data_IF_254719526481
#
_entry.id   IF_254719526481
#
_cell.length_a   1.000
_cell.length_b   1.000
_cell.length_c   1.000
_cell.angle_alpha   90.00
_cell.angle_beta   90.00
_cell.angle_gamma   90.00
#
_symmetry.space_group_name_H-M   'P 1'
#
loop_
_entity.id
_entity.type
_entity.pdbx_description
1 polymer ?
#
# COMPACT_ATOMS: atom_id res chain seq x y z
N UNK A 1 -18.06 9.41 4.24
CA UNK A 1 -17.02 9.82 3.88
C UNK A 1 -16.59 11.18 3.93
N UNK A 2 -15.48 11.92 4.04
CA UNK A 2 -15.05 13.30 3.18
C UNK A 2 -14.01 12.79 2.40
N UNK A 3 -13.86 13.43 0.88
CA UNK A 3 -12.60 13.52 0.39
C UNK A 3 -11.31 14.10 0.51
N UNK A 4 -9.91 13.66 1.25
CA UNK A 4 -9.22 14.41 1.06
C UNK A 4 -8.48 14.87 -0.14
N UNK A 5 -8.09 16.02 -0.83
CA UNK A 5 -7.75 16.33 -1.79
C UNK A 5 -6.34 17.07 -1.92
N UNK A 6 -5.13 16.43 -2.94
CA UNK A 6 -4.30 16.77 -3.37
C UNK A 6 -4.33 17.31 -4.32
N UNK A 7 -3.24 18.66 -5.10
CA UNK A 7 -3.46 18.77 -6.24
C UNK A 7 -2.12 19.79 -6.07
N UNK A 8 -1.32 19.11 -7.79
CA UNK A 8 -0.44 19.39 -7.84
C UNK A 8 0.27 20.59 -7.83
N UNK A 9 1.33 20.89 -7.53
CA UNK A 9 2.46 22.34 -7.42
C UNK A 9 3.29 22.67 -7.37
N UNK A 10 4.48 23.16 -8.08
CA UNK A 10 6.00 22.74 -8.08
C UNK A 10 6.19 22.73 -6.73
N UNK A 11 6.13 23.12 -5.83
CA UNK A 11 6.77 22.42 -4.90
C UNK A 11 6.52 21.32 -4.26
N UNK A 12 5.22 20.83 -4.53
CA UNK A 12 4.41 19.79 -4.25
C UNK A 12 4.19 18.67 -5.38
N UNK A 13 4.80 18.41 -5.92
CA UNK A 13 4.33 17.57 -7.55
C UNK A 13 3.64 16.38 -6.91
N UNK A 14 2.50 16.13 -7.67
CA UNK A 14 1.73 14.66 -7.35
C UNK A 14 2.15 13.55 -8.33
N UNK A 15 3.05 12.60 -8.34
CA UNK A 15 3.67 11.67 -9.09
C UNK A 15 3.05 10.09 -8.91
N UNK A 16 2.73 9.45 -10.22
CA UNK A 16 2.61 8.23 -9.98
C UNK A 16 3.72 6.98 -10.60
N UNK A 17 4.26 6.32 -9.61
CA UNK A 17 5.88 5.87 -10.52
C UNK A 17 4.90 4.47 -10.12
N UNK A 18 5.37 3.53 -11.48
CA UNK A 18 5.50 2.07 -11.42
C UNK A 18 6.93 1.52 -11.19
N UNK A 19 7.86 1.23 -10.57
CA UNK A 19 9.04 0.71 -10.35
C UNK A 19 9.45 -0.12 -11.02
N UNK A 20 10.86 -0.84 -11.52
CA UNK A 20 10.90 -1.62 -11.98
C UNK A 20 10.46 -2.99 -11.19
N UNK A 21 11.03 -2.90 -9.67
CA UNK A 21 10.48 -3.80 -9.00
C UNK A 21 9.17 -4.24 -8.87
N UNK A 22 7.84 -3.83 -9.13
CA UNK A 22 6.65 -3.53 -9.91
C UNK A 22 6.04 -3.06 -8.35
N UNK A 23 6.82 -1.73 -7.83
CA UNK A 23 5.98 -1.26 -6.80
C UNK A 23 5.24 0.57 -7.41
N UNK A 24 4.15 0.31 -7.38
CA UNK A 24 3.05 1.09 -7.56
C UNK A 24 2.77 2.16 -6.40
N UNK A 25 3.93 3.72 -6.81
CA UNK A 25 3.57 4.63 -5.34
C UNK A 25 3.15 5.76 -6.18
N UNK A 26 2.15 6.12 -5.26
CA UNK A 26 1.68 7.82 -5.18
C UNK A 26 2.85 8.43 -4.12
N UNK A 27 3.05 9.86 -4.81
CA UNK A 27 4.12 10.66 -3.77
C UNK A 27 3.31 12.49 -4.22
N UNK A 28 3.41 12.99 -3.62
CA UNK A 28 2.80 14.23 -2.75
C UNK A 28 4.17 15.14 -2.34
N UNK A 29 4.84 15.78 -3.23
CA UNK A 29 6.59 16.22 -2.81
C UNK A 29 7.45 14.77 -2.34
N UNK A 30 7.86 14.95 -0.85
CA UNK A 30 8.43 13.92 -0.36
C UNK A 30 7.25 13.56 0.57
N UNK A 31 6.45 13.21 0.16
CA UNK A 31 5.31 12.31 1.09
C UNK A 31 5.14 11.15 0.25
N UNK A 32 4.91 9.80 0.57
CA UNK A 32 4.11 8.59 -0.10
C UNK A 32 2.68 8.91 0.52
N UNK A 33 1.82 8.98 -0.33
CA UNK A 33 0.38 8.83 -0.11
C UNK A 33 0.12 7.58 -0.44
N UNK A 34 0.70 6.76 -1.50
CA UNK A 34 0.28 5.18 -1.39
C UNK A 34 1.51 4.48 -1.60
N UNK A 35 1.80 3.29 -1.50
CA UNK A 35 2.62 2.79 -1.70
C UNK A 35 2.62 0.64 -1.88
N UNK A 36 2.42 -0.06 -3.12
CA UNK A 36 1.83 -1.18 -2.84
C UNK A 36 2.86 -2.04 -4.29
N UNK A 37 2.74 -3.09 -3.31
CA UNK A 37 3.40 -3.98 -4.40
C UNK A 37 2.87 -4.75 -5.40
N UNK A 38 2.69 -4.91 -6.58
CA UNK A 38 1.96 -5.26 -7.50
C UNK A 38 1.34 -6.55 -7.63
N UNK A 39 2.73 -7.45 -7.41
CA UNK A 39 2.54 -9.02 -7.47
C UNK A 39 1.57 -9.83 -6.84
N UNK A 40 0.54 -10.65 -7.02
CA UNK A 40 -0.65 -11.22 -6.59
C UNK A 40 -1.96 -10.01 -6.00
N UNK A 41 -1.49 -8.75 -6.72
CA UNK A 41 -2.52 -7.79 -6.54
C UNK A 41 -4.19 -7.95 -7.27
N UNK A 42 -4.10 -9.05 -7.54
CA UNK A 42 -5.70 -9.43 -8.79
C UNK A 42 -6.63 -9.68 -7.69
N UNK A 43 -6.31 -10.24 -6.35
CA UNK A 43 -7.19 -10.24 -5.11
C UNK A 43 -7.96 -9.34 -4.25
N UNK A 44 -6.99 -7.85 -4.45
CA UNK A 44 -7.11 -6.96 -3.14
C UNK A 44 -7.68 -5.70 -4.13
N UNK A 45 -6.95 -5.68 -5.17
CA UNK A 45 -7.02 -4.12 -5.96
C UNK A 45 -8.05 -4.66 -7.18
N UNK A 46 -8.72 -3.39 -7.59
CA UNK A 46 -9.76 -3.12 -8.28
C UNK A 46 -9.75 -1.91 -9.41
N UNK A 47 -9.94 -1.49 -10.25
CA UNK A 47 -9.79 0.04 -10.65
C UNK A 47 -10.72 0.33 -11.81
N UNK A 48 -11.37 1.32 -11.33
CA UNK A 48 -11.95 1.96 -12.87
C UNK A 48 -11.38 3.44 -13.43
N UNK A 49 -11.36 3.38 -14.55
CA UNK A 49 -10.82 4.56 -16.03
C UNK A 49 -12.11 4.96 -16.30
N UNK A 50 -12.10 6.73 -16.16
CA UNK A 50 -12.91 7.53 -16.89
C UNK A 50 -11.79 8.30 -17.40
N UNK A 51 -11.91 8.47 -18.61
CA UNK A 51 -11.41 10.01 -19.47
C UNK A 51 -10.21 9.68 -18.86
N UNK A 52 -9.81 11.27 -18.28
CA UNK A 52 -8.66 11.31 -17.46
C UNK A 52 -8.36 10.75 -15.80
N UNK A 53 -9.34 10.38 -15.46
CA UNK A 53 -9.79 9.93 -14.38
C UNK A 53 -9.28 8.57 -13.93
N UNK A 54 -8.62 7.90 -12.90
CA UNK A 54 -8.32 6.60 -12.61
C UNK A 54 -9.08 6.28 -11.19
N UNK A 55 -9.62 5.45 -10.92
CA UNK A 55 -10.64 5.78 -9.42
C UNK A 55 -10.04 4.01 -9.23
N UNK A 56 -8.91 3.67 -7.88
CA UNK A 56 -8.67 2.55 -7.27
C UNK A 56 -9.34 2.24 -6.14
N UNK A 57 -9.84 1.03 -5.91
CA UNK A 57 -10.16 0.76 -4.58
C UNK A 57 -9.28 -0.55 -4.22
N UNK A 58 -8.78 -0.06 -3.02
CA UNK A 58 -7.86 -1.10 -2.26
C UNK A 58 -9.00 -1.89 -1.20
N UNK A 59 -9.03 -3.27 -1.07
CA UNK A 59 -9.27 -3.91 -0.57
C UNK A 59 -8.87 -5.08 0.14
N UNK A 60 -8.41 -5.10 1.54
CA UNK A 60 -7.39 -6.29 1.88
C UNK A 60 -7.98 -6.45 3.59
N UNK A 61 -9.37 -7.71 3.16
CA UNK A 61 -10.12 -8.20 4.49
C UNK A 61 -11.32 -7.45 4.45
N UNK A 62 -11.14 -6.65 5.74
CA UNK A 62 -12.49 -5.91 6.15
C UNK A 62 -11.99 -4.86 5.99
N UNK A 63 -11.12 -4.00 5.48
CA UNK A 63 -10.62 -2.72 5.37
C UNK A 63 -10.24 -2.28 3.81
N UNK A 64 -11.10 -1.13 3.45
CA UNK A 64 -11.29 -0.95 1.95
C UNK A 64 -10.86 0.63 1.64
N UNK A 65 -9.71 0.71 0.92
CA UNK A 65 -8.97 2.28 0.89
C UNK A 65 -9.41 2.50 -0.54
N UNK A 66 -10.05 3.68 -0.73
CA UNK A 66 -10.35 4.37 -1.97
C UNK A 66 -9.73 5.72 -2.17
N UNK A 67 -8.81 5.54 -3.61
CA UNK A 67 -7.96 6.71 -4.00
C UNK A 67 -8.57 7.04 -5.55
N UNK A 68 -8.65 8.19 -5.57
CA UNK A 68 -8.78 8.37 -7.33
C UNK A 68 -7.63 9.77 -7.55
N UNK A 69 -7.18 9.29 -8.76
CA UNK A 69 -6.16 10.02 -9.54
C UNK A 69 -7.00 10.73 -11.02
N UNK A 70 -6.14 12.05 -11.19
CA UNK A 70 -6.56 12.64 -12.07
C UNK A 70 -5.36 12.85 -12.86
N UNK A 71 -5.00 12.48 -14.41
CA UNK A 71 -3.97 12.61 -15.11
C UNK A 71 -3.97 14.53 -15.64
N UNK A 72 -2.87 14.91 -15.35
CA UNK A 72 -2.93 15.91 -15.75
C UNK A 72 -2.78 16.09 -17.52
N UNK A 73 -2.87 17.45 -18.19
CA UNK A 73 -2.01 17.12 -19.70
C UNK A 73 -0.77 17.44 -19.44
N UNK A 74 0.25 17.18 -20.65
CA UNK A 74 1.71 17.75 -20.61
C UNK A 74 1.35 18.19 -22.12
N UNK A 75 2.72 19.27 -22.60
CA UNK A 75 2.57 19.67 -23.69
C UNK A 75 2.93 18.39 -25.25
N UNK A 76 3.27 16.99 -24.58
CA UNK A 76 3.13 16.32 -25.35
C UNK A 76 1.52 14.95 -25.59
N UNK A 77 1.61 14.91 -24.30
CA UNK A 77 -0.09 14.10 -24.46
C UNK A 77 -1.59 14.83 -23.40
N UNK A 78 -2.50 14.64 -23.61
CA UNK A 78 -3.52 15.01 -23.10
C UNK A 78 -3.24 13.96 -22.12
N UNK A 79 -4.25 14.34 -20.90
CA UNK A 79 -4.60 13.66 -19.85
C UNK A 79 -5.23 12.53 -19.91
N UNK A 80 -5.69 12.32 -20.70
CA UNK A 80 -6.87 11.30 -21.19
C UNK A 80 -5.52 10.52 -21.87
N UNK A 81 -4.54 10.36 -22.38
CA UNK A 81 -3.55 9.72 -23.29
C UNK A 81 -2.88 9.21 -22.06
N UNK A 82 -2.48 9.91 -21.03
CA UNK A 82 -1.75 9.34 -20.04
C UNK A 82 -2.67 8.34 -19.12
N UNK A 83 -3.59 8.80 -18.42
CA UNK A 83 -4.26 7.73 -18.03
C UNK A 83 -4.54 6.40 -18.53
N UNK A 84 -4.70 6.33 -20.04
CA UNK A 84 -4.90 5.05 -21.13
C UNK A 84 -3.89 4.05 -20.74
N UNK A 85 -2.43 5.65 -21.13
CA UNK A 85 -1.35 4.84 -20.90
C UNK A 85 -1.14 3.72 -19.77
N UNK A 86 -1.09 4.65 -18.37
CA UNK A 86 -1.06 4.41 -16.98
C UNK A 86 -1.89 2.92 -17.13
N UNK A 87 -2.97 3.03 -17.79
CA UNK A 87 -4.29 1.49 -17.54
C UNK A 87 -4.09 0.71 -18.17
N UNK A 88 -3.57 0.68 -19.05
CA UNK A 88 -2.81 -0.27 -20.22
C UNK A 88 -1.38 -1.05 -19.59
N UNK A 89 -0.66 -0.28 -18.71
CA UNK A 89 0.12 -0.82 -17.90
C UNK A 89 -0.23 -1.61 -16.80
N UNK A 90 -1.11 -0.95 -15.66
CA UNK A 90 -1.37 -1.54 -14.89
C UNK A 90 -2.36 -2.77 -14.77
N UNK A 91 -2.81 -2.62 -15.90
CA UNK A 91 -4.05 -4.02 -15.88
C UNK A 91 -3.72 -5.20 -16.32
N UNK A 92 -1.39 -5.07 -16.30
CA UNK A 92 -1.18 -6.78 -15.96
C UNK A 92 -1.24 -7.23 -14.73
N UNK A 93 -1.60 -6.36 -13.76
CA UNK A 93 -1.65 -6.40 -12.06
C UNK A 93 -3.08 -6.71 -11.37
N UNK A 94 -4.17 -5.95 -11.95
CA UNK A 94 -4.93 -6.38 -11.07
C UNK A 94 -6.28 -5.53 -11.90
N UNK A 95 -7.38 -5.95 -12.19
CA UNK A 95 -8.54 -5.71 -12.89
C UNK A 95 -8.17 -3.78 -12.85
N UNK A 96 -8.37 -3.96 -13.65
CA UNK A 96 -8.55 -1.98 -14.39
C UNK A 96 -9.51 -1.70 -15.75
N UNK A 97 -11.10 -1.80 -15.01
CA UNK A 97 -12.01 -1.82 -16.10
C UNK A 97 -11.69 -0.09 -16.57
N UNK A 98 -12.31 -0.24 -18.36
CA UNK A 98 -12.64 1.16 -18.64
C UNK A 98 -13.94 1.38 -18.61
N UNK A 99 -14.28 2.86 -18.73
CA UNK A 99 -16.20 2.89 -17.91
C UNK A 99 -17.28 2.26 -19.30
N UNK A 100 -18.01 1.55 -18.04
CA UNK A 100 -18.88 0.80 -18.46
C UNK A 100 -19.45 -0.19 -17.49
N UNK A 101 -18.74 -0.15 -16.25
CA UNK A 101 -18.37 -1.54 -15.32
C UNK A 101 -18.57 -1.15 -13.97
N UNK A 102 -19.22 0.19 -13.44
CA UNK A 102 -19.45 0.69 -11.94
C UNK A 102 -19.82 -0.34 -11.42
N UNK A 103 -21.04 -1.48 -11.81
CA UNK A 103 -21.24 -2.50 -11.26
C UNK A 103 -20.28 -2.93 -10.08
N UNK A 104 -19.40 -3.47 -11.14
CA UNK A 104 -18.39 -4.62 -10.81
C UNK A 104 -17.48 -3.84 -9.40
N UNK A 105 -17.18 -2.67 -9.44
CA UNK A 105 -16.42 -2.48 -8.79
C UNK A 105 -17.20 -2.55 -7.40
N UNK A 106 -18.66 -1.86 -7.58
CA UNK A 106 -19.97 -2.11 -5.94
C UNK A 106 -20.02 -3.31 -5.94
N UNK A 107 -20.02 -4.20 -7.05
CA UNK A 107 -20.48 -5.77 -6.39
C UNK A 107 -19.20 -6.33 -5.73
N UNK A 108 -18.14 -6.33 -5.82
CA UNK A 108 -16.67 -6.47 -5.22
C UNK A 108 -16.70 -6.13 -3.86
N UNK A 109 -17.45 -4.83 -3.95
CA UNK A 109 -17.87 -3.81 -2.41
C UNK A 109 -18.82 -4.70 -1.80
N UNK A 110 -19.63 -5.22 -1.85
CA UNK A 110 -20.68 -6.25 -1.54
C UNK A 110 -20.82 -7.38 -1.05
N UNK A 111 -19.87 -7.94 -2.01
CA UNK A 111 -19.44 -9.13 -1.85
C UNK A 111 -18.55 -9.80 -0.84
N UNK A 112 -18.23 -8.96 -0.01
CA UNK A 112 -16.78 -9.29 0.97
C UNK A 112 -17.25 -8.30 2.70
N UNK A 113 -18.47 -8.01 2.64
CA UNK A 113 -19.51 -6.96 4.11
C UNK A 113 -19.62 -8.35 4.88
N UNK A 114 -19.29 -9.34 4.95
CA UNK A 114 -19.50 -10.41 5.67
C UNK A 114 -18.44 -10.88 6.50
N UNK A 115 -18.11 -10.27 7.67
CA UNK A 115 -17.42 -10.60 8.64
C UNK A 115 -16.81 -9.65 9.63
N UNK A 116 -17.31 -9.85 11.23
CA UNK A 116 -18.21 -9.41 12.59
C UNK A 116 -16.33 -8.91 13.18
N UNK A 117 -16.68 -7.90 13.93
CA UNK A 117 -15.77 -7.14 15.42
C UNK A 117 -14.73 -7.85 15.86
N UNK A 118 -13.62 -6.91 16.13
CA UNK A 118 -13.05 -7.14 17.61
C UNK A 118 -12.36 -5.68 17.98
N UNK A 119 -12.44 -5.61 19.38
CA UNK A 119 -12.04 -4.09 20.14
C UNK A 119 -10.36 -4.15 19.93
N UNK A 120 -9.44 -3.93 19.35
CA UNK A 120 -7.99 -3.44 19.78
C UNK A 120 -7.79 -1.85 19.06
N UNK A 121 -6.93 -1.22 19.79
CA UNK A 121 -6.88 -0.01 19.19
C UNK A 121 -5.82 0.06 17.71
N UNK A 122 -7.14 0.09 16.98
CA UNK A 122 -6.16 0.08 15.44
C UNK A 122 -5.46 0.89 14.99
N UNK A 123 -4.53 0.78 14.60
CA UNK A 123 -3.12 1.49 13.96
C UNK A 123 -4.11 1.93 12.15
N UNK A 124 -4.59 2.44 12.44
CA UNK A 124 -5.29 2.83 11.05
C UNK A 124 -4.34 4.34 10.33
N UNK A 125 -4.28 4.63 8.86
CA UNK A 125 -3.36 5.37 8.28
C UNK A 125 -2.02 6.07 8.93
N UNK A 126 -1.84 7.11 9.26
CA UNK A 126 -0.36 7.63 9.51
C UNK A 126 0.25 6.94 10.85
N UNK A 127 0.95 6.16 10.86
CA UNK A 127 1.61 5.70 12.28
C UNK A 127 2.98 5.96 12.64
N UNK A 128 3.49 6.37 13.89
CA UNK A 128 5.37 6.75 14.09
C UNK A 128 5.87 5.55 13.69
N UNK A 129 6.62 5.84 13.61
CA UNK A 129 7.57 4.70 13.45
C UNK A 129 8.13 4.10 14.92
N UNK A 130 7.80 4.94 15.77
CA UNK A 130 7.67 4.95 17.33
C UNK A 130 6.94 3.79 17.83
N UNK A 131 5.40 3.95 17.35
CA UNK A 131 4.33 3.14 17.27
C UNK A 131 4.73 1.82 16.69
N UNK A 132 4.93 1.37 15.43
CA UNK A 132 5.47 0.61 14.97
C UNK A 132 6.27 -0.05 15.65
N UNK A 133 7.35 0.37 16.36
CA UNK A 133 8.66 -0.38 17.28
C UNK A 133 7.76 -1.08 18.33
N UNK A 134 6.60 -0.29 18.85
CA UNK A 134 6.30 -0.70 19.64
C UNK A 134 4.92 -2.01 19.72
N UNK A 135 4.69 -2.42 18.64
CA UNK A 135 3.92 -3.29 18.26
C UNK A 135 4.83 -4.70 17.59
N UNK A 136 5.75 -4.12 16.77
CA UNK A 136 6.64 -5.02 16.83
C UNK A 136 7.72 -6.23 18.13
N UNK A 137 8.02 -4.98 18.57
CA UNK A 137 7.88 -5.73 20.06
C UNK A 137 7.63 -6.51 21.20
N UNK A 138 6.24 -5.99 20.67
CA UNK A 138 5.18 -7.00 22.04
C UNK A 138 5.24 -5.96 23.07
N UNK A 139 5.43 -4.47 23.08
CA UNK A 139 4.99 -3.42 23.67
C UNK A 139 3.72 -3.15 24.22
N UNK A 140 2.87 -3.09 22.74
CA UNK A 140 1.75 -2.32 22.38
C UNK A 140 1.25 -3.14 21.56
N UNK A 141 0.04 -3.84 22.48
CA UNK A 141 -0.93 -4.53 22.00
C UNK A 141 -1.87 -3.43 20.96
N UNK A 142 -1.59 -3.46 19.70
CA UNK A 142 -2.37 -2.76 18.43
C UNK A 142 -2.78 -3.89 17.65
N UNK A 143 -3.80 -3.74 16.89
CA UNK A 143 -4.43 -4.37 15.69
C UNK A 143 -3.38 -3.44 14.83
N UNK A 144 -2.51 -4.18 14.09
CA UNK A 144 -1.87 -3.46 12.84
C UNK A 144 -2.85 -3.57 11.32
N UNK A 145 -3.24 -2.69 10.80
CA UNK A 145 -3.91 -3.34 9.27
C UNK A 145 -3.14 -4.37 8.68
N UNK A 146 -4.11 -5.32 8.14
CA UNK A 146 -3.84 -6.38 7.71
C UNK A 146 -2.66 -6.35 6.69
N UNK A 147 -2.00 -5.42 5.98
CA UNK A 147 -1.12 -5.46 5.19
C UNK A 147 -0.09 -5.91 6.17
N UNK A 148 0.11 -5.87 7.21
CA UNK A 148 1.41 -6.19 8.61
C UNK A 148 1.27 -7.89 8.81
N UNK A 149 0.02 -8.24 8.28
CA UNK A 149 -0.04 -9.69 9.03
C UNK A 149 -0.14 -10.87 7.82
N UNK A 150 0.38 -10.13 6.56
CA UNK A 150 0.19 -11.29 5.67
C UNK A 150 1.55 -10.76 4.94
N UNK A 151 2.58 -11.88 4.30
CA UNK A 151 3.28 -11.78 3.73
C UNK A 151 2.56 -12.17 1.71
N UNK A 152 3.00 -11.33 1.02
CA UNK A 152 3.07 -11.58 -0.71
C UNK A 152 4.31 -12.66 -1.06
N UNK A 153 5.01 -12.80 -0.32
CA UNK A 153 6.44 -13.70 -1.04
C UNK A 153 5.86 -15.00 -0.95
N UNK A 154 5.99 -15.89 -1.89
CA UNK A 154 5.60 -17.39 -2.21
C UNK A 154 6.51 -17.89 -1.07
N UNK A 155 5.57 -18.80 -0.58
CA UNK A 155 6.32 -19.65 0.50
C UNK A 155 7.76 -20.46 -0.18
N UNK A 156 7.86 -20.77 -1.42
CA UNK A 156 9.08 -21.54 -1.99
C UNK A 156 10.26 -20.23 -1.36
N UNK A 157 9.78 -19.12 -2.40
CA UNK A 157 10.84 -17.98 -1.79
C UNK A 157 11.46 -17.66 -0.60
N UNK A 158 10.23 -17.67 0.38
CA UNK A 158 10.25 -17.82 2.01
C UNK A 158 11.04 -18.47 2.51
N UNK A 159 11.51 -20.13 1.80
CA UNK A 159 11.92 -21.01 2.55
C UNK A 159 13.37 -21.09 1.90
N UNK A 160 13.84 -20.66 0.88
CA UNK A 160 14.83 -20.29 0.40
C UNK A 160 15.12 -19.12 0.80
N UNK A 161 15.08 -18.10 0.80
CA UNK A 161 15.76 -16.95 1.88
C UNK A 161 15.82 -17.20 3.36
N UNK A 162 15.36 -17.62 3.77
CA UNK A 162 14.80 -18.24 5.52
C UNK A 162 16.54 -19.33 5.45
N UNK A 163 16.48 -20.32 4.45
CA UNK A 163 17.83 -21.26 4.51
C UNK A 163 18.76 -20.35 4.58
N UNK A 164 18.61 -19.43 3.36
CA UNK A 164 20.19 -18.76 3.25
C UNK A 164 20.50 -18.12 4.15
N UNK A 165 19.41 -17.21 5.28
CA UNK A 165 19.61 -16.65 6.45
C UNK A 165 20.59 -17.71 7.51
N UNK A 166 20.17 -18.57 7.75
CA UNK A 166 20.30 -19.95 8.71
C UNK A 166 21.63 -20.08 8.04
N UNK A 167 22.45 -20.35 6.72
CA UNK A 167 23.45 -20.44 6.50
C UNK A 167 24.66 -19.38 6.76
N UNK A 168 23.90 -17.86 6.70
CA UNK A 168 25.10 -17.04 7.16
C UNK A 168 25.29 -16.98 8.86
N UNK A 169 26.41 -17.65 9.13
CA UNK A 169 26.77 -17.41 10.92
C UNK A 169 26.76 -16.11 11.49
N UNK A 170 26.63 -14.81 10.49
CA UNK A 170 26.00 -13.74 11.03
C UNK A 170 24.89 -13.25 11.47
N UNK A 171 23.71 -13.67 10.93
CA UNK A 171 22.38 -13.81 11.01
C UNK A 171 22.30 -13.51 12.07
N UNK A 172 22.10 -14.48 13.07
CA UNK A 172 21.65 -14.29 14.48
C UNK A 172 22.67 -13.06 15.19
N UNK A 173 23.46 -12.79 15.11
CA UNK A 173 23.75 -11.43 15.57
C UNK A 173 23.21 -10.13 14.86
N UNK A 174 23.13 -9.95 13.58
CA UNK A 174 22.46 -9.31 13.00
C UNK A 174 20.96 -9.15 13.64
N UNK A 175 19.84 -10.62 13.85
CA UNK A 175 18.94 -9.90 14.53
C UNK A 175 18.97 -9.65 15.76
N UNK A 176 19.76 -9.78 16.12
CA UNK A 176 19.87 -9.45 18.03
C UNK A 176 19.83 -7.86 17.90
N UNK A 177 20.86 -7.27 16.84
CA UNK A 177 21.23 -5.72 16.12
C UNK A 177 19.75 -5.04 15.82
N UNK A 178 19.38 -6.13 15.13
CA UNK A 178 17.75 -5.35 14.66
C UNK A 178 16.62 -5.59 15.74
N UNK A 179 16.77 -6.54 17.00
CA UNK A 179 15.50 -6.17 18.23
C UNK A 179 16.42 -4.86 19.04
N UNK A 180 17.63 -5.16 19.43
CA UNK A 180 18.35 -3.61 19.62
C UNK A 180 17.62 -2.34 19.64
N UNK A 181 17.99 -2.24 18.08
CA UNK A 181 17.63 -1.05 17.54
C UNK A 181 16.18 -0.56 17.60
N UNK A 182 15.31 -1.74 17.31
CA UNK A 182 13.48 -1.47 17.31
C UNK A 182 13.54 -1.01 19.24
N UNK A 183 14.08 -1.54 20.19
CA UNK A 183 13.90 -1.18 21.71
C UNK A 183 14.36 0.67 21.57
N UNK A 184 15.54 0.79 21.20
CA UNK A 184 16.27 2.28 21.30
C UNK A 184 15.11 3.32 20.30
N UNK A 185 14.51 3.14 19.13
CA UNK A 185 13.43 3.75 18.89
C UNK A 185 12.13 3.89 19.56
N UNK A 186 12.00 2.79 20.62
CA UNK A 186 10.63 3.07 21.45
C UNK A 186 11.32 3.93 22.22
N UNK A 187 12.44 3.59 23.06
CA UNK A 187 12.69 4.44 24.47
C UNK A 187 13.32 6.35 24.05
N UNK A 188 13.95 6.10 23.12
CA UNK A 188 14.14 7.30 22.72
C UNK A 188 12.79 8.79 22.10
N UNK A 189 11.81 7.91 22.14
CA UNK A 189 10.23 8.54 21.62
C UNK A 189 9.58 8.82 22.95
N UNK A 190 9.60 8.01 24.29
CA UNK A 190 9.40 8.52 25.33
C UNK A 190 9.31 10.07 26.12
N UNK A 191 10.18 10.92 25.42
CA UNK A 191 10.72 12.27 26.09
C UNK A 191 10.38 13.54 24.76
N UNK A 192 9.41 13.26 23.61
CA UNK A 192 9.04 13.95 23.05
C UNK A 192 8.05 14.15 23.13
#
# INVERSE_FOLDING_TARGET
MEWKYYEATDENPLTLTLTESQQFVISYGNKIMESHYLVGSHTWLRGVCKGDSMMILCKIQNESRKFRLKFSSTELCSGTQQCASCTATLRKYFPLKAEGDLEAVMAFEECIAKEDMDEARSLVGEVSVADMAKALSGEMFASLPLSYHHSNMPQEELSTILRLCLSDSSFPAFVGEVEAELKNIVQNNKHS
#
